data_IF_561901783016
#
_entry.id   IF_561901783016
#
_cell.length_a   1.000
_cell.length_b   1.000
_cell.length_c   1.000
_cell.angle_alpha   90.00
_cell.angle_beta   90.00
_cell.angle_gamma   90.00
#
_symmetry.space_group_name_H-M   'P 1'
#
loop_
_entity.id
_entity.type
_entity.pdbx_description
1 polymer ?
#
# COMPACT_ATOMS: atom_id res chain seq x y z
N UNK A 1 7.75 -22.34 12.94
CA UNK A 1 7.93 -21.74 13.08
C UNK A 1 6.91 -20.26 12.84
N UNK A 2 6.61 -20.63 14.33
CA UNK A 2 4.78 -20.00 14.39
C UNK A 2 5.20 -18.06 13.45
N UNK A 3 4.39 -17.96 12.54
CA UNK A 3 4.24 -16.20 11.94
C UNK A 3 3.60 -15.51 13.22
N UNK A 4 4.50 -14.96 14.05
CA UNK A 4 3.72 -14.02 15.06
C UNK A 4 2.82 -12.99 14.78
N UNK A 5 3.03 -12.59 13.47
CA UNK A 5 1.75 -11.83 12.87
C UNK A 5 1.84 -12.08 11.11
N UNK A 6 0.58 -11.14 10.60
CA UNK A 6 0.08 -11.91 9.51
C UNK A 6 1.05 -11.11 8.66
N UNK A 7 1.21 -12.14 7.15
CA UNK A 7 1.88 -11.60 6.24
C UNK A 7 1.58 -11.59 5.04
N UNK A 8 1.67 -10.93 3.79
CA UNK A 8 1.55 -10.49 2.87
C UNK A 8 2.58 -10.22 1.53
N UNK A 9 2.32 -10.69 1.03
CA UNK A 9 3.55 -10.29 -0.55
C UNK A 9 2.94 -10.10 -2.12
N UNK A 10 3.07 -8.54 -2.29
CA UNK A 10 3.26 -8.50 -3.64
C UNK A 10 4.37 -8.85 -4.59
N UNK A 11 4.14 -10.20 -5.48
CA UNK A 11 4.57 -10.52 -6.46
C UNK A 11 3.90 -10.00 -7.85
N UNK A 12 4.73 -8.85 -8.46
CA UNK A 12 4.42 -8.06 -9.20
C UNK A 12 2.96 -7.20 -9.17
N UNK A 13 1.88 -7.25 -9.36
CA UNK A 13 0.75 -7.40 -9.71
C UNK A 13 -0.19 -7.68 -8.39
N UNK A 14 0.27 -8.97 -7.95
CA UNK A 14 -0.95 -9.98 -6.91
C UNK A 14 -0.15 -9.75 -5.55
N UNK A 15 -1.04 -9.62 -4.60
CA UNK A 15 -0.98 -10.10 -3.23
C UNK A 15 -1.46 -11.16 -2.93
N UNK A 16 -0.36 -11.74 -1.63
CA UNK A 16 -0.74 -13.27 -1.70
C UNK A 16 -0.86 -13.31 -0.28
N UNK A 17 -1.85 -13.81 0.77
CA UNK A 17 -0.72 -13.97 2.27
C UNK A 17 0.01 -15.07 2.57
N UNK A 18 0.53 -15.79 3.83
CA UNK A 18 1.30 -16.59 3.60
C UNK A 18 0.83 -17.70 3.47
N UNK A 19 -0.25 -18.19 3.19
CA UNK A 19 -1.04 -19.49 2.73
C UNK A 19 -0.36 -19.23 0.92
N UNK A 20 -0.49 -18.59 0.58
CA UNK A 20 -0.74 -18.62 -0.58
C UNK A 20 -1.80 -18.05 -1.60
N UNK A 21 -3.00 -17.87 -0.88
CA UNK A 21 -3.81 -17.44 -1.30
C UNK A 21 -4.20 -15.83 -1.96
N UNK A 22 -4.42 -15.51 -2.80
CA UNK A 22 -4.56 -14.31 -3.57
C UNK A 22 -5.87 -13.51 -3.38
N UNK A 23 -5.61 -12.79 -2.74
CA UNK A 23 -6.34 -11.40 -2.13
C UNK A 23 -6.61 -10.42 -2.87
N UNK A 24 -5.61 -9.70 -3.74
CA UNK A 24 -5.73 -8.63 -4.93
C UNK A 24 -5.08 -8.72 -5.82
N UNK A 25 -5.51 -8.05 -6.59
CA UNK A 25 -4.54 -8.01 -8.12
C UNK A 25 -4.74 -6.31 -8.85
N UNK A 26 -3.88 -6.03 -9.35
CA UNK A 26 -3.58 -5.10 -9.97
C UNK A 26 -3.68 -4.90 -11.61
N UNK A 27 -4.52 -4.44 -12.33
CA UNK A 27 -4.71 -4.40 -13.64
C UNK A 27 -4.71 -3.24 -14.17
N UNK A 28 -4.07 -2.50 -15.60
CA UNK A 28 -4.15 -1.02 -15.68
C UNK A 28 -4.43 -0.20 -14.77
N UNK A 29 -5.95 0.35 -14.15
CA UNK A 29 -6.23 1.46 -13.04
C UNK A 29 -6.86 0.74 -11.80
N UNK A 30 -6.96 -0.94 -12.42
CA UNK A 30 -8.02 -1.15 -11.41
C UNK A 30 -7.44 -2.01 -10.40
N UNK A 31 -7.65 -1.61 -8.91
CA UNK A 31 -7.36 -2.62 -7.89
C UNK A 31 -8.70 -3.43 -7.89
N UNK A 32 -8.62 -5.08 -7.86
CA UNK A 32 -9.22 -5.95 -7.72
C UNK A 32 -9.36 -6.56 -5.91
N UNK A 33 -9.98 -6.73 -5.35
CA UNK A 33 -9.86 -7.05 -3.63
C UNK A 33 -12.05 -8.02 -3.46
N UNK A 34 -11.09 -9.17 -3.33
CA UNK A 34 -12.32 -10.39 -3.01
C UNK A 34 -13.63 -9.74 -3.50
N UNK A 35 -13.61 -9.29 -4.71
CA UNK A 35 -14.76 -8.86 -5.50
C UNK A 35 -15.03 -7.16 -5.24
N UNK A 36 -14.44 -6.67 -4.48
CA UNK A 36 -14.61 -5.16 -4.62
C UNK A 36 -13.90 -4.77 -6.04
N UNK A 37 -14.08 -3.67 -5.83
CA UNK A 37 -13.23 -2.73 -7.09
C UNK A 37 -12.88 -1.22 -6.94
N UNK A 38 -11.25 -1.11 -6.93
CA UNK A 38 -11.06 0.70 -6.45
C UNK A 38 -10.29 1.31 -8.27
N UNK A 39 -11.17 2.11 -8.62
CA UNK A 39 -10.57 2.79 -9.44
C UNK A 39 -9.16 3.44 -9.12
N UNK A 40 -7.95 3.61 -9.58
CA UNK A 40 -6.86 3.87 -9.10
C UNK A 40 -6.23 4.78 -9.67
N UNK A 41 -5.81 6.20 -10.10
CA UNK A 41 -5.55 6.95 -10.77
C UNK A 41 -3.70 7.65 -9.81
N UNK A 42 -3.22 7.81 -10.61
CA UNK A 42 -1.78 8.32 -9.44
C UNK A 42 -0.69 9.40 -10.44
N UNK A 43 -0.38 10.06 -10.05
CA UNK A 43 0.38 11.47 -10.58
C UNK A 43 1.93 11.05 -9.68
N UNK A 44 2.92 10.43 -10.73
CA UNK A 44 4.22 10.60 -10.23
C UNK A 44 4.78 11.79 -10.64
N UNK A 45 4.25 13.13 -10.45
CA UNK A 45 5.16 14.35 -10.73
C UNK A 45 6.31 14.32 -10.41
N UNK A 46 7.10 15.07 -10.90
CA UNK A 46 8.69 15.49 -10.75
C UNK A 46 8.87 16.02 -9.19
N UNK A 47 8.06 16.98 -8.43
CA UNK A 47 8.24 17.82 -7.72
C UNK A 47 6.95 16.84 -6.84
N UNK A 48 5.90 15.88 -7.06
CA UNK A 48 4.65 15.49 -6.11
C UNK A 48 3.92 14.22 -6.59
N UNK A 49 4.18 13.25 -5.23
CA UNK A 49 3.51 12.06 -5.33
C UNK A 49 1.94 12.26 -5.03
N UNK A 50 1.17 11.49 -6.37
CA UNK A 50 -0.19 11.61 -5.31
C UNK A 50 -0.90 10.11 -5.75
N UNK A 51 -1.72 9.76 -5.26
CA UNK A 51 -2.71 8.49 -5.73
C UNK A 51 -4.14 8.82 -4.92
N UNK A 52 -4.71 8.49 -5.90
CA UNK A 52 -6.44 8.32 -5.57
C UNK A 52 -6.84 7.01 -5.77
N UNK A 53 -7.78 6.46 -5.14
CA UNK A 53 -8.99 5.51 -5.56
C UNK A 53 -10.21 5.79 -5.25
N UNK A 54 -11.06 4.93 -6.01
CA UNK A 54 -12.24 5.86 -5.64
C UNK A 54 -13.11 3.73 -6.03
N UNK A 55 -13.63 3.39 -4.67
CA UNK A 55 -14.65 2.48 -4.47
C UNK A 55 -15.82 2.30 -5.56
N UNK A 56 -16.35 1.17 -5.97
CA UNK A 56 -17.96 0.40 -6.66
C UNK A 56 -19.10 1.29 -6.00
N UNK A 57 -18.86 1.25 -4.77
CA UNK A 57 -19.61 2.54 -3.67
C UNK A 57 -19.39 3.64 -3.65
N UNK A 58 -18.65 4.45 -3.87
CA UNK A 58 -18.26 5.59 -3.84
C UNK A 58 -17.37 6.27 -3.10
N UNK A 59 -16.62 5.15 -2.52
CA UNK A 59 -15.80 5.23 -1.07
C UNK A 59 -14.67 6.24 -1.45
N UNK A 60 -13.83 7.26 -1.29
CA UNK A 60 -12.86 8.03 -1.83
C UNK A 60 -11.14 7.27 -0.85
N UNK A 61 -10.00 7.18 -2.05
CA UNK A 61 -9.15 6.93 -0.73
C UNK A 61 -8.35 7.89 -1.47
N UNK A 62 -7.34 8.30 -0.47
CA UNK A 62 -6.17 9.22 -1.30
C UNK A 62 -4.85 8.65 -0.55
N UNK A 63 -4.16 9.20 -1.17
CA UNK A 63 -2.72 9.24 -0.23
C UNK A 63 -1.44 10.60 -1.71
N UNK A 64 -0.82 11.34 -0.70
CA UNK A 64 0.07 12.30 -1.15
C UNK A 64 1.03 12.75 -0.14
N UNK A 65 2.11 12.88 -0.90
CA UNK A 65 3.38 13.30 -0.46
C UNK A 65 3.57 14.71 0.98
N UNK A 66 4.00 14.14 1.88
CA UNK A 66 3.70 15.53 3.22
C UNK A 66 4.98 16.18 3.32
N UNK A 67 5.02 17.15 2.22
CA UNK A 67 6.31 18.15 2.14
C UNK A 67 7.41 18.43 0.62
N UNK A 68 8.43 18.41 1.11
CA UNK A 68 9.59 18.18 -0.22
C UNK A 68 9.54 17.23 -0.77
N UNK A 69 9.47 16.14 -0.15
CA UNK A 69 9.99 14.62 -0.22
C UNK A 69 8.67 13.55 0.07
N UNK A 70 8.92 12.08 -0.08
CA UNK A 70 8.03 11.42 0.08
C UNK A 70 8.55 10.70 0.54
N UNK A 71 9.59 10.66 1.82
CA UNK A 71 9.65 10.16 3.21
C UNK A 71 8.41 10.09 4.38
N UNK A 72 7.36 10.92 3.84
CA UNK A 72 6.39 10.67 4.60
C UNK A 72 4.96 11.13 3.96
N UNK A 73 4.10 9.72 3.52
CA UNK A 73 2.82 10.58 2.50
C UNK A 73 1.99 10.29 3.83
N UNK A 74 1.15 10.89 3.51
CA UNK A 74 -0.30 11.36 4.23
C UNK A 74 -1.76 10.42 3.35
N UNK A 75 -2.15 9.37 4.76
CA UNK A 75 -3.25 8.53 3.59
C UNK A 75 -4.84 9.44 4.19
N UNK A 76 -5.36 9.04 3.37
CA UNK A 76 -6.95 9.29 3.74
C UNK A 76 -7.81 7.67 3.04
N UNK A 77 -8.02 6.99 3.95
CA UNK A 77 -9.31 6.26 3.45
C UNK A 77 -10.57 6.12 4.33
N UNK A 78 -11.73 6.53 3.24
CA UNK A 78 -12.72 7.08 3.67
C UNK A 78 -12.62 8.18 4.86
N UNK A 79 -13.04 7.86 6.31
CA UNK A 79 -12.98 8.71 7.25
C UNK A 79 -11.87 8.31 8.43
N UNK A 80 -11.06 7.29 8.10
CA UNK A 80 -9.42 6.85 8.70
C UNK A 80 -8.17 7.18 8.05
N UNK A 81 -7.46 7.52 8.52
CA UNK A 81 -6.06 8.92 8.62
C UNK A 81 -5.21 7.51 8.62
N UNK A 82 -4.23 7.80 7.91
CA UNK A 82 -2.87 7.12 7.92
C UNK A 82 -1.59 7.97 7.80
N UNK A 83 -0.26 7.58 8.07
CA UNK A 83 0.81 8.10 7.78
C UNK A 83 2.15 7.22 7.63
N UNK A 84 2.17 7.09 5.56
CA UNK A 84 3.24 6.07 5.27
C UNK A 84 5.02 6.53 5.46
N UNK A 85 5.72 6.03 6.46
CA UNK A 85 6.77 6.70 6.76
C UNK A 85 8.06 5.81 6.62
N UNK A 86 8.51 6.21 5.67
CA UNK A 86 9.90 5.77 5.40
C UNK A 86 11.10 5.93 6.89
N UNK A 87 10.99 4.02 7.29
CA UNK A 87 12.37 3.97 8.33
C UNK A 87 13.55 4.08 8.05
N UNK A 88 13.81 3.84 6.38
CA UNK A 88 15.09 3.67 6.29
C UNK A 88 15.05 4.27 4.95
N UNK A 89 16.38 5.57 4.50
CA UNK A 89 16.82 6.54 3.26
C UNK A 89 17.16 5.34 1.91
N UNK A 90 17.86 3.96 2.65
CA UNK A 90 18.28 3.46 1.87
C UNK A 90 17.79 2.07 1.53
N UNK A 91 16.43 1.42 1.80
CA UNK A 91 16.24 -0.24 1.81
C UNK A 91 14.43 0.48 1.76
N UNK A 92 13.88 1.67 1.22
CA UNK A 92 12.76 2.40 0.86
C UNK A 92 11.94 1.47 2.20
N UNK A 93 11.49 1.15 3.18
CA UNK A 93 11.22 0.28 3.97
C UNK A 93 10.51 1.30 4.75
N UNK A 94 8.60 0.75 4.60
CA UNK A 94 7.85 1.83 5.20
C UNK A 94 7.35 1.61 6.39
N UNK A 95 6.43 1.96 7.39
CA UNK A 95 5.71 1.82 8.45
C UNK A 95 4.15 2.11 7.47
N UNK A 96 3.18 1.55 7.97
CA UNK A 96 1.82 2.32 8.06
C UNK A 96 1.52 2.65 9.34
N UNK A 97 1.45 4.10 9.77
CA UNK A 97 0.48 3.92 11.12
C UNK A 97 -0.66 4.89 11.45
N UNK A 98 -1.42 4.18 11.97
CA UNK A 98 -2.69 4.81 12.05
C UNK A 98 -2.63 5.70 14.01
N UNK A 99 -3.74 5.73 14.09
CA UNK A 99 -3.82 6.86 14.87
C UNK A 99 -3.77 6.06 16.66
N UNK A 100 -3.30 5.11 16.90
CA UNK A 100 -2.88 4.12 17.69
C UNK A 100 -1.36 3.28 17.23
N UNK A 101 -0.70 3.72 16.26
CA UNK A 101 0.47 3.34 16.49
C UNK A 101 1.12 2.86 14.61
N UNK A 102 1.67 1.81 14.92
CA UNK A 102 2.65 0.79 13.64
C UNK A 102 1.59 0.10 13.47
N UNK A 103 0.67 -0.18 12.44
CA UNK A 103 0.25 -1.43 12.12
C UNK A 103 0.50 -2.90 11.42
N UNK A 104 1.61 -2.13 10.47
CA UNK A 104 2.20 -2.64 9.31
C UNK A 104 3.63 -2.06 8.98
N UNK A 105 4.42 -2.80 8.47
CA UNK A 105 5.45 -3.03 7.91
C UNK A 105 5.50 -2.89 6.66
N UNK A 106 6.28 -1.95 5.16
CA UNK A 106 5.95 -2.70 3.70
C UNK A 106 7.34 -2.59 3.56
N UNK A 107 7.84 -3.55 2.83
CA UNK A 107 9.25 -4.24 2.92
C UNK A 107 9.79 -4.40 1.47
N UNK A 108 10.22 -3.55 0.94
CA UNK A 108 10.82 -4.20 -0.79
C UNK A 108 11.71 -4.65 -0.18
N UNK A 109 11.83 -5.86 -1.69
CA UNK A 109 12.73 -7.33 -1.59
C UNK A 109 13.83 -6.40 -2.64
N UNK A 110 14.99 -7.44 -2.18
CA UNK A 110 15.72 -7.43 -3.60
C UNK A 110 15.61 -8.16 -5.19
N UNK A 111 14.31 -9.04 -4.59
CA UNK A 111 13.70 -9.97 -5.40
C UNK A 111 12.69 -9.12 -6.32
N UNK A 112 12.47 -8.14 -6.06
CA UNK A 112 11.01 -7.14 -6.67
C UNK A 112 9.80 -7.51 -5.98
N UNK A 113 9.85 -7.87 -5.39
CA UNK A 113 8.82 -8.63 -4.31
C UNK A 113 8.90 -6.85 -3.09
N UNK A 114 7.25 -7.44 -2.63
CA UNK A 114 6.95 -6.06 -1.52
C UNK A 114 6.20 -7.12 -0.21
N UNK A 115 6.66 -7.24 0.51
CA UNK A 115 6.36 -7.27 1.82
C UNK A 115 5.42 -7.10 2.58
N UNK A 116 4.47 -6.75 2.74
CA UNK A 116 3.47 -6.47 3.86
C UNK A 116 4.21 -7.34 5.29
N UNK A 117 4.20 -6.45 6.28
CA UNK A 117 3.77 -7.55 7.52
C UNK A 117 3.64 -6.58 8.76
N UNK A 118 2.14 -7.44 9.23
CA UNK A 118 1.52 -6.97 10.46
C UNK A 118 2.41 -6.16 11.51
N UNK A 119 1.89 -5.64 12.22
CA UNK A 119 1.65 -5.70 14.11
C UNK A 119 1.07 -6.29 15.13
N UNK A 120 1.08 -6.30 15.89
CA UNK A 120 0.11 -6.94 16.79
C UNK A 120 -1.02 -6.19 17.20
N UNK A 121 -1.37 -5.02 15.79
CA UNK A 121 -2.38 -4.45 16.02
C UNK A 121 -3.15 -4.32 14.21
N UNK A 122 -2.65 -5.39 13.49
CA UNK A 122 -2.74 -5.13 12.54
C UNK A 122 -4.49 -5.87 12.09
N UNK A 123 -4.93 -6.06 12.69
CA UNK A 123 -6.36 -6.70 13.18
C UNK A 123 -7.40 -5.44 13.05
N UNK A 124 -6.92 -4.28 13.21
CA UNK A 124 -7.20 -2.80 13.22
C UNK A 124 -7.62 -2.16 11.95
N UNK A 125 -6.43 -3.03 10.78
CA UNK A 125 -6.86 -2.63 9.67
C UNK A 125 -7.18 -3.21 8.69
N UNK A 126 -8.36 -2.63 7.65
CA UNK A 126 -8.67 -2.82 6.86
C UNK A 126 -8.05 -3.83 5.50
N UNK A 127 -8.86 -4.70 5.31
CA UNK A 127 -7.84 -5.34 4.45
C UNK A 127 -8.37 -4.28 3.09
N UNK A 128 -9.23 -3.65 2.57
CA UNK A 128 -8.95 -2.90 1.65
C UNK A 128 -8.03 -1.39 1.74
N UNK A 129 -8.24 -1.21 3.01
CA UNK A 129 -7.04 -0.18 3.21
C UNK A 129 -5.62 -0.82 3.11
N UNK A 130 -5.22 -1.97 3.84
CA UNK A 130 -4.07 -2.61 4.01
C UNK A 130 -3.30 -2.67 2.25
N UNK A 131 -4.55 -3.29 1.34
CA UNK A 131 -4.31 -3.41 0.01
C UNK A 131 -3.99 -1.70 -0.98
N UNK A 132 -5.13 -1.22 -0.76
CA UNK A 132 -4.66 0.45 -1.53
C UNK A 132 -3.25 0.89 -0.59
N UNK A 133 -2.70 1.02 0.54
CA UNK A 133 -1.73 1.98 1.14
C UNK A 133 -0.68 1.21 0.84
N UNK A 134 -0.18 -0.30 1.00
CA UNK A 134 0.51 -0.86 0.25
C UNK A 134 1.10 -0.72 -0.95
N UNK A 135 -0.13 -0.65 -1.95
CA UNK A 135 0.12 -0.08 -3.66
C UNK A 135 0.41 1.08 -3.85
N UNK A 136 -0.26 1.89 -2.88
CA UNK A 136 0.86 3.21 -3.06
C UNK A 136 1.69 3.28 -2.78
N UNK A 137 2.53 2.93 -1.40
CA UNK A 137 4.15 2.62 -1.41
C UNK A 137 4.73 1.81 -2.65
N UNK A 138 3.89 0.79 -3.38
CA UNK A 138 4.86 0.49 -4.58
C UNK A 138 4.57 1.44 -5.39
N UNK A 139 3.91 2.37 -5.77
CA UNK A 139 3.67 2.75 -7.44
C UNK A 139 4.62 4.44 -6.78
N UNK A 140 4.62 4.56 -5.35
CA UNK A 140 5.67 5.96 -5.21
C UNK A 140 7.67 5.12 -5.11
N UNK A 141 7.58 3.98 -4.61
CA UNK A 141 9.05 3.62 -4.32
C UNK A 141 9.33 2.60 -5.40
N UNK A 142 8.44 2.06 -6.23
CA UNK A 142 8.90 1.36 -7.83
C UNK A 142 8.75 2.14 -8.82
N UNK A 143 9.39 2.52 -9.78
CA UNK A 143 8.85 3.48 -10.57
C UNK A 143 8.73 3.36 -11.62
N UNK A 144 9.16 1.35 -11.72
CA UNK A 144 9.45 0.07 -13.23
C UNK A 144 8.00 -0.05 -13.23
N UNK A 145 6.65 -0.02 -12.36
CA UNK A 145 5.90 -0.84 -12.57
C UNK A 145 4.53 0.28 -13.17
N UNK A 146 4.53 0.89 -14.07
CA UNK A 146 3.88 1.31 -15.09
C UNK A 146 2.82 0.53 -15.79
N UNK A 147 1.68 0.44 -15.82
CA UNK A 147 0.55 0.14 -16.27
C UNK A 147 0.76 0.23 -17.73
N UNK A 148 0.92 -0.27 -18.63
CA UNK A 148 1.23 -0.14 -19.86
C UNK A 148 -0.47 0.20 -20.56
N UNK A 149 -0.51 1.29 -20.95
CA UNK A 149 -1.90 1.69 -21.93
C UNK A 149 -2.12 1.04 -23.01
#
# INVERSE_FOLDING_TARGET
MSEQYPRWTWTGNELHDSTGLLLATVRSDVIDIEGDRLLIESSPGPLRFRARATSTNGDVYTVYQRGFTVSTLVANCGDTSYALERTSVWRKERVIRGARGVLAHVRPMISGKVELIGTERAEILPTVHAVFLSWACVLVDSPVRRPRV
#
